data_IF_756858839884
#
_entry.id   IF_756858839884
#
_cell.length_a   1.000
_cell.length_b   1.000
_cell.length_c   1.000
_cell.angle_alpha   90.00
_cell.angle_beta   90.00
_cell.angle_gamma   90.00
#
_symmetry.space_group_name_H-M   'P 1'
#
loop_
_entity.id
_entity.type
_entity.pdbx_description
1 polymer ?
#
# COMPACT_ATOMS: atom_id res chain seq x y z
N UNK A 1 -16.87 -5.92 8.98
CA UNK A 1 -17.07 -6.00 7.67
C UNK A 1 -17.03 -7.43 6.90
N UNK A 2 -17.88 -8.00 6.02
CA UNK A 2 -18.31 -9.04 5.87
C UNK A 2 -16.92 -9.47 4.39
N UNK A 3 -17.56 -10.95 4.44
CA UNK A 3 -16.29 -11.38 3.19
C UNK A 3 -16.59 -11.17 2.24
N UNK A 4 -18.56 -11.03 1.74
CA UNK A 4 -19.14 -10.71 0.46
C UNK A 4 -18.83 -8.98 0.28
N UNK A 5 -19.34 -8.13 1.11
CA UNK A 5 -18.56 -6.90 0.91
C UNK A 5 -17.26 -6.70 0.24
N UNK A 6 -15.90 -7.58 1.39
CA UNK A 6 -14.84 -7.08 0.58
C UNK A 6 -14.90 -7.39 -1.04
N UNK A 7 -15.06 -8.79 -1.10
CA UNK A 7 -15.27 -8.60 -2.61
C UNK A 7 -15.77 -7.94 -3.49
N UNK A 8 -17.18 -7.76 -3.19
CA UNK A 8 -18.08 -5.97 -3.74
C UNK A 8 -16.88 -5.00 -4.16
N UNK A 9 -16.37 -4.29 -2.86
CA UNK A 9 -15.01 -3.34 -3.09
C UNK A 9 -14.19 -3.55 -4.07
N UNK A 10 -13.46 -4.84 -3.95
CA UNK A 10 -12.57 -5.64 -4.64
C UNK A 10 -12.83 -5.70 -6.27
N UNK A 11 -14.03 -5.70 -6.50
CA UNK A 11 -14.57 -5.61 -7.68
C UNK A 11 -15.20 -4.46 -7.96
N UNK A 12 -15.40 -3.28 -7.23
CA UNK A 12 -15.56 -2.16 -7.97
C UNK A 12 -14.17 -1.33 -8.10
N UNK A 13 -13.57 -1.39 -7.10
CA UNK A 13 -12.36 -0.62 -7.24
C UNK A 13 -11.37 -1.32 -8.59
N UNK A 14 -11.72 -2.38 -8.78
CA UNK A 14 -10.26 -2.95 -9.83
C UNK A 14 -11.23 -2.89 -11.52
N UNK A 15 -12.55 -2.33 -11.41
CA UNK A 15 -13.33 -2.15 -12.66
C UNK A 15 -13.94 -3.53 -13.51
N UNK A 16 -13.32 -4.81 -12.65
CA UNK A 16 -13.41 -5.71 -13.23
C UNK A 16 -13.78 -6.98 -12.56
N UNK A 17 -14.48 -8.26 -12.65
CA UNK A 17 -14.74 -9.47 -11.50
C UNK A 17 -12.85 -9.98 -11.52
N UNK A 18 -12.82 -10.52 -10.53
CA UNK A 18 -11.73 -11.15 -10.41
C UNK A 18 -11.51 -12.38 -10.60
N UNK A 19 -10.50 -13.04 -11.25
CA UNK A 19 -10.24 -14.10 -11.66
C UNK A 19 -10.26 -15.19 -10.15
N UNK A 20 -10.80 -16.37 -10.50
CA UNK A 20 -10.88 -17.45 -9.71
C UNK A 20 -9.29 -17.67 -9.00
N UNK A 21 -7.81 -17.55 -9.32
CA UNK A 21 -6.79 -17.42 -8.59
C UNK A 21 -6.62 -16.51 -7.84
N UNK A 22 -6.91 -14.95 -8.17
CA UNK A 22 -7.34 -14.00 -7.37
C UNK A 22 -8.34 -14.12 -5.90
N UNK A 23 -9.35 -14.69 -6.04
CA UNK A 23 -10.19 -14.93 -5.35
C UNK A 23 -9.38 -16.04 -3.94
N UNK A 24 -8.89 -17.04 -4.45
CA UNK A 24 -7.76 -17.72 -3.81
C UNK A 24 -6.88 -17.72 -3.07
N UNK A 25 -6.16 -16.37 -3.68
CA UNK A 25 -5.14 -15.97 -3.27
C UNK A 25 -5.69 -14.86 -1.66
N UNK A 26 -6.63 -14.28 -2.19
CA UNK A 26 -7.27 -13.36 -0.80
C UNK A 26 -7.91 -14.21 0.41
N UNK A 27 -8.51 -15.18 -0.20
CA UNK A 27 -9.05 -16.20 0.90
C UNK A 27 -8.02 -16.91 1.65
N UNK A 28 -6.65 -16.94 0.98
CA UNK A 28 -5.50 -17.63 1.72
C UNK A 28 -5.36 -16.49 3.20
N UNK A 29 -4.88 -15.08 2.77
CA UNK A 29 -4.58 -14.06 3.63
C UNK A 29 -6.02 -14.09 4.79
N UNK A 30 -7.44 -14.42 4.59
CA UNK A 30 -8.07 -14.59 5.53
C UNK A 30 -7.86 -15.79 6.61
N UNK A 31 -7.43 -16.79 5.96
CA UNK A 31 -7.31 -18.41 6.48
C UNK A 31 -6.30 -17.56 7.11
N UNK A 32 -5.11 -17.33 6.90
CA UNK A 32 -3.98 -17.10 7.73
C UNK A 32 -4.18 -16.20 9.13
N UNK A 33 -5.96 -15.52 9.17
CA UNK A 33 -5.56 -15.07 10.37
C UNK A 33 -5.62 -13.27 9.99
N UNK A 34 -6.02 -12.84 8.69
CA UNK A 34 -6.12 -11.66 8.37
C UNK A 34 -7.84 -10.79 7.93
N UNK A 35 -8.31 -10.62 9.14
CA UNK A 35 -9.96 -9.87 8.60
C UNK A 35 -10.11 -9.26 7.64
N UNK A 36 -11.02 -9.19 7.03
CA UNK A 36 -11.70 -8.97 5.99
C UNK A 36 -10.95 -7.43 6.22
N UNK A 37 -11.51 -6.80 6.91
CA UNK A 37 -11.53 -5.03 7.51
C UNK A 37 -9.85 -4.88 6.80
N UNK A 38 -8.44 -5.48 7.14
CA UNK A 38 -7.25 -5.23 7.05
C UNK A 38 -7.57 -5.46 5.66
N UNK A 39 -7.70 -6.10 5.21
CA UNK A 39 -7.77 -6.22 3.65
C UNK A 39 -8.26 -5.14 2.74
N UNK A 40 -9.36 -4.59 3.70
CA UNK A 40 -9.79 -3.26 2.59
C UNK A 40 -8.96 -2.68 3.05
N UNK A 41 -8.51 -2.09 3.87
CA UNK A 41 -7.85 -0.88 4.44
C UNK A 41 -5.90 -1.10 2.99
N UNK A 42 -5.65 -2.30 3.13
CA UNK A 42 -4.56 -2.48 1.82
C UNK A 42 -5.26 -1.97 0.64
N UNK A 43 -6.37 -1.92 0.26
CA UNK A 43 -7.11 -1.97 -0.86
C UNK A 43 -6.84 -0.49 -0.84
N UNK A 44 -7.50 0.17 0.00
CA UNK A 44 -7.23 1.84 0.49
C UNK A 44 -6.03 2.31 0.10
N UNK A 45 -5.30 1.76 0.50
CA UNK A 45 -3.55 2.75 0.00
C UNK A 45 -3.51 2.09 -0.93
N UNK A 46 -3.88 1.13 -1.71
CA UNK A 46 -3.59 1.24 -2.97
C UNK A 46 -4.91 1.91 -4.19
N UNK A 47 -5.55 2.28 -3.31
CA UNK A 47 -6.79 3.12 -4.32
C UNK A 47 -5.52 5.04 -4.44
N UNK A 48 -5.48 5.31 -3.02
CA UNK A 48 -4.72 6.40 -2.34
C UNK A 48 -3.30 6.29 -3.59
N UNK A 49 -2.93 5.73 -3.84
CA UNK A 49 -1.81 5.22 -4.39
C UNK A 49 -1.68 5.18 -5.76
N UNK A 50 -2.92 4.55 -6.37
CA UNK A 50 -3.37 5.09 -7.78
C UNK A 50 -2.17 3.65 -8.39
N UNK A 51 -2.31 2.67 -7.35
CA UNK A 51 -1.38 1.16 -7.77
C UNK A 51 -2.44 0.02 -7.71
N UNK A 52 -3.67 0.17 -8.27
CA UNK A 52 -4.75 -0.95 -7.90
C UNK A 52 -4.49 -2.25 -8.60
N UNK A 53 -3.43 -2.85 -8.19
CA UNK A 53 -2.70 -3.70 -8.85
C UNK A 53 -2.39 -4.93 -7.24
N UNK A 54 -2.80 -6.49 -7.88
CA UNK A 54 -2.67 -7.76 -6.72
C UNK A 54 -1.48 -7.69 -6.21
N UNK A 55 0.32 -7.61 -6.78
CA UNK A 55 1.43 -7.27 -6.57
C UNK A 55 1.39 -6.46 -5.31
N UNK A 56 0.87 -5.27 -5.73
CA UNK A 56 0.87 -4.43 -4.81
C UNK A 56 0.28 -4.29 -3.65
N UNK A 57 -1.04 -4.97 -3.86
CA UNK A 57 -1.70 -4.82 -2.30
C UNK A 57 -0.82 -6.53 -1.27
N UNK A 58 -0.28 -7.34 -2.31
CA UNK A 58 -0.29 -8.42 -1.52
C UNK A 58 1.09 -8.12 -1.09
N UNK A 59 2.16 -6.52 -1.39
CA UNK A 59 3.20 -6.08 -0.40
C UNK A 59 2.88 -5.77 0.54
N UNK A 60 1.89 -4.73 0.62
CA UNK A 60 1.04 -4.14 1.94
C UNK A 60 0.72 -5.44 2.55
N UNK A 61 -0.12 -6.31 2.13
CA UNK A 61 -0.83 -7.65 3.31
C UNK A 61 1.03 -8.10 3.79
N UNK A 62 1.90 -8.83 2.67
CA UNK A 62 3.17 -8.93 3.40
C UNK A 62 3.69 -8.22 4.55
N UNK A 63 3.30 -6.42 4.64
CA UNK A 63 4.34 -5.91 5.42
C UNK A 63 3.39 -6.01 6.91
N UNK A 64 1.93 -6.06 6.72
CA UNK A 64 1.28 -6.36 7.87
C UNK A 64 1.70 -7.64 8.56
N UNK A 65 1.64 -8.60 7.88
CA UNK A 65 1.66 -9.92 8.51
C UNK A 65 3.21 -9.80 9.43
N UNK A 66 4.46 -9.14 8.48
CA UNK A 66 5.65 -8.85 9.04
C UNK A 66 5.62 -8.03 10.42
N UNK A 67 5.00 -7.01 10.30
CA UNK A 67 4.53 -6.37 11.39
C UNK A 67 4.11 -6.21 12.81
N UNK A 68 2.89 -7.64 12.59
CA UNK A 68 1.70 -8.29 13.35
C UNK A 68 0.97 -7.39 13.51
N UNK A 69 0.49 -6.74 12.49
CA UNK A 69 -0.98 -5.87 12.28
C UNK A 69 -1.83 -7.21 12.17
N UNK A 70 -2.40 -7.49 13.26
CA UNK A 70 -3.99 -8.42 13.35
C UNK A 70 -5.33 -7.61 13.40
N UNK A 71 -5.54 -6.51 13.84
CA UNK A 71 -6.05 -5.59 14.42
C UNK A 71 -6.12 -4.43 13.69
N UNK A 72 -8.07 -3.86 13.21
CA UNK A 72 -8.03 -2.75 12.59
C UNK A 72 -7.19 -1.52 13.17
N UNK A 73 -7.18 -1.15 14.22
CA UNK A 73 -6.43 -0.42 15.13
C UNK A 73 -5.11 0.00 15.02
N UNK A 74 -4.36 -1.37 15.08
CA UNK A 74 -3.33 -1.40 14.40
C UNK A 74 -2.57 -0.93 13.05
N UNK A 75 -3.76 -1.37 12.26
CA UNK A 75 -3.78 -1.18 10.69
C UNK A 75 -3.39 0.42 10.66
N UNK A 76 -4.48 1.38 10.93
CA UNK A 76 -5.04 2.68 11.41
C UNK A 76 -3.45 3.41 11.85
N UNK A 77 -2.73 3.08 12.46
CA UNK A 77 -1.52 3.49 13.32
C UNK A 77 -0.82 3.26 12.52
N UNK A 78 -0.34 2.10 11.61
CA UNK A 78 0.53 1.87 10.67
C UNK A 78 0.64 2.68 9.50
N UNK A 79 -0.45 3.05 9.10
CA UNK A 79 -0.61 3.98 8.12
C UNK A 79 -0.74 5.49 8.22
N UNK A 80 -0.98 5.83 9.77
CA UNK A 80 -0.62 6.99 9.91
C UNK A 80 1.53 7.37 9.96
N UNK A 81 2.16 5.87 10.75
CA UNK A 81 3.26 6.33 10.22
C UNK A 81 3.76 6.08 8.67
N UNK A 82 3.18 5.63 8.32
CA UNK A 82 3.70 5.22 6.45
C UNK A 82 3.34 7.18 5.73
N UNK A 83 2.15 7.53 6.16
CA UNK A 83 1.93 8.70 6.31
C UNK A 83 2.95 9.81 6.50
N UNK A 84 3.47 9.85 7.72
CA UNK A 84 4.56 10.73 8.28
C UNK A 84 5.72 10.27 7.67
N UNK A 85 6.11 9.53 7.35
CA UNK A 85 7.45 8.67 6.78
C UNK A 85 7.81 9.05 5.71
N UNK A 86 6.55 9.49 4.69
CA UNK A 86 6.66 9.74 3.09
C UNK A 86 6.49 11.04 3.09
N UNK A 87 5.99 11.66 3.80
CA UNK A 87 6.47 13.14 4.01
C UNK A 87 7.81 13.85 4.16
N UNK A 88 8.93 13.07 4.80
CA UNK A 88 10.12 13.08 5.64
C UNK A 88 10.87 12.94 4.09
N UNK A 89 10.55 11.80 3.34
CA UNK A 89 11.64 11.15 2.29
C UNK A 89 11.33 12.28 1.05
N UNK A 90 10.03 13.07 0.54
CA UNK A 90 9.54 13.45 -0.29
C UNK A 90 10.88 15.02 -0.35
N UNK A 91 10.61 15.55 1.00
CA UNK A 91 12.09 17.00 1.23
C UNK A 91 13.15 16.77 0.78
N UNK A 92 13.91 15.54 0.88
CA UNK A 92 15.22 15.15 0.77
C UNK A 92 15.84 15.39 -0.91
N UNK A 93 15.15 15.00 -1.62
CA UNK A 93 15.18 14.91 -3.24
C UNK A 93 15.43 16.29 -3.68
N UNK A 94 14.91 17.62 -3.33
CA UNK A 94 15.18 18.94 -3.36
C UNK A 94 16.34 19.63 -3.27
N UNK A 95 17.17 18.91 -2.44
CA UNK A 95 18.34 19.68 -2.09
C UNK A 95 19.56 19.58 -2.63
N UNK A 96 19.43 18.83 -4.21
CA UNK A 96 20.59 17.48 -4.46
C UNK A 96 21.11 18.63 -6.15
N UNK A 97 20.41 20.02 -5.77
CA UNK A 97 20.71 20.48 -7.10
C UNK A 97 21.62 21.77 -6.83
N UNK A 98 22.69 21.15 -5.98
CA UNK A 98 23.90 22.18 -6.02
C UNK A 98 24.76 22.16 -6.75
N UNK A 99 24.68 23.60 -8.03
CA UNK A 99 25.65 23.91 -9.19
C UNK A 99 26.75 22.98 -8.80
N UNK A 100 27.25 22.52 -9.90
CA UNK A 100 28.64 22.77 -10.97
C UNK A 100 28.41 24.17 -11.69
N UNK A 101 28.83 25.54 -10.68
CA UNK A 101 29.71 26.51 -11.07
C UNK A 101 30.41 25.98 -11.82
N UNK A 102 30.69 26.39 -13.61
CA UNK A 102 31.77 26.45 -14.04
C UNK A 102 32.80 27.62 -13.73
N UNK A 103 33.66 27.80 -12.83
CA UNK A 103 34.23 28.57 -12.40
C UNK A 103 35.50 28.60 -13.37
N UNK A 104 35.38 29.82 -13.92
CA UNK A 104 36.43 29.85 -15.04
C UNK A 104 38.05 29.89 -14.88
N UNK A 105 38.49 29.50 -15.98
CA UNK A 105 39.82 29.48 -16.22
C UNK A 105 39.66 29.91 -17.65
N UNK A 106 39.92 30.87 -18.03
CA UNK A 106 41.22 32.02 -18.36
C UNK A 106 42.41 31.27 -18.87
N UNK A 107 42.34 31.16 -20.48
CA UNK A 107 43.10 31.88 -21.41
C UNK A 107 42.65 31.86 -22.66
#
# INVERSE_FOLDING_TARGET
MTKAELFDNLHQCFGRFLTPFEIVDINEWINDGLPPEVINEALKEAVLENKINFKYINTILRRYVKVGIDTLEKVELDRKQHELSKNNFKQHSNNDSVGFGIQGSGY
#
